data_IF_873221499511
#
_entry.id   IF_873221499511
#
_cell.length_a   1.000
_cell.length_b   1.000
_cell.length_c   1.000
_cell.angle_alpha   90.00
_cell.angle_beta   90.00
_cell.angle_gamma   90.00
#
_symmetry.space_group_name_H-M   'P 1'
#
loop_
_entity.id
_entity.type
_entity.pdbx_description
1 polymer ?
#
# COMPACT_ATOMS: atom_id res chain seq x y z
N UNK A 1 -47.22 -2.43 -32.89
CA UNK A 1 -46.51 -2.65 -33.01
C UNK A 1 -44.93 -2.85 -31.87
N UNK A 2 -45.46 -2.72 -30.87
CA UNK A 2 -44.79 -2.86 -29.36
C UNK A 2 -44.41 -4.27 -28.92
N UNK A 3 -45.35 -5.13 -29.51
CA UNK A 3 -44.93 -6.48 -28.88
C UNK A 3 -43.97 -7.48 -29.55
N UNK A 4 -43.38 -6.75 -30.82
CA UNK A 4 -42.14 -7.73 -31.46
C UNK A 4 -40.84 -7.45 -30.63
N UNK A 5 -40.62 -6.18 -30.20
CA UNK A 5 -39.68 -6.12 -29.83
C UNK A 5 -39.22 -6.49 -28.18
N UNK A 6 -40.28 -7.21 -27.54
CA UNK A 6 -39.87 -7.50 -26.09
C UNK A 6 -39.38 -8.92 -26.30
N UNK A 7 -39.81 -9.35 -27.47
CA UNK A 7 -39.45 -11.22 -27.41
C UNK A 7 -37.73 -11.46 -27.89
N UNK A 8 -37.71 -10.38 -28.79
CA UNK A 8 -36.09 -10.12 -29.01
C UNK A 8 -35.33 -9.95 -28.21
N UNK A 9 -35.24 -9.05 -26.96
CA UNK A 9 -34.59 -9.00 -25.84
C UNK A 9 -34.72 -10.22 -24.82
N UNK A 10 -35.79 -10.83 -24.65
CA UNK A 10 -36.14 -12.15 -23.79
C UNK A 10 -34.91 -13.11 -24.27
N UNK A 11 -34.88 -13.59 -25.63
CA UNK A 11 -34.25 -14.14 -26.09
C UNK A 11 -32.84 -14.28 -26.15
N UNK A 12 -32.31 -12.68 -26.53
CA UNK A 12 -30.55 -11.91 -25.76
C UNK A 12 -30.48 -12.53 -25.16
N UNK A 13 -31.36 -12.28 -23.73
CA UNK A 13 -31.09 -12.73 -22.64
C UNK A 13 -30.69 -13.86 -22.02
N UNK A 14 -31.46 -14.61 -22.42
CA UNK A 14 -31.57 -16.24 -22.93
C UNK A 14 -29.98 -16.84 -23.30
N UNK A 15 -30.17 -15.90 -24.51
CA UNK A 15 -29.30 -16.75 -25.26
C UNK A 15 -27.55 -15.97 -24.09
N UNK A 16 -27.41 -15.05 -23.70
CA UNK A 16 -26.07 -14.95 -22.69
C UNK A 16 -26.07 -15.96 -21.53
N UNK A 17 -27.10 -15.92 -21.10
CA UNK A 17 -27.40 -17.00 -20.12
C UNK A 17 -27.00 -18.21 -19.79
N UNK A 18 -27.46 -18.26 -20.74
CA UNK A 18 -27.09 -20.01 -21.31
C UNK A 18 -25.39 -20.12 -21.96
N UNK A 19 -25.10 -18.95 -22.67
CA UNK A 19 -23.42 -18.97 -22.58
C UNK A 19 -22.54 -19.17 -21.57
N UNK A 20 -22.96 -17.91 -20.01
CA UNK A 20 -22.51 -18.14 -19.10
C UNK A 20 -22.51 -19.46 -18.18
N UNK A 21 -23.56 -20.26 -18.39
CA UNK A 21 -23.77 -21.17 -17.53
C UNK A 21 -23.08 -22.14 -18.25
N UNK A 22 -22.42 -22.75 -19.24
CA UNK A 22 -22.39 -23.35 -20.30
C UNK A 22 -20.45 -22.85 -19.94
N UNK A 23 -20.21 -21.93 -19.93
CA UNK A 23 -18.84 -21.39 -19.16
C UNK A 23 -18.58 -22.05 -17.83
N UNK A 24 -19.56 -22.07 -17.06
CA UNK A 24 -19.44 -22.38 -15.32
C UNK A 24 -19.40 -23.97 -15.51
N UNK A 25 -19.68 -24.66 -16.26
CA UNK A 25 -19.93 -25.95 -16.24
C UNK A 25 -18.64 -26.78 -16.97
N UNK A 26 -18.13 -26.04 -17.83
CA UNK A 26 -16.80 -26.71 -18.65
C UNK A 26 -15.97 -27.08 -17.85
N UNK A 27 -15.14 -28.17 -18.35
CA UNK A 27 -13.85 -29.05 -17.04
C UNK A 27 -12.60 -27.92 -17.39
N UNK A 28 -12.07 -27.87 -16.65
CA UNK A 28 -11.10 -26.68 -16.26
C UNK A 28 -9.61 -27.41 -17.43
N UNK A 29 -9.58 -28.32 -17.96
CA UNK A 29 -9.06 -28.36 -19.23
C UNK A 29 -9.83 -27.97 -20.72
N UNK A 30 -10.73 -27.52 -20.62
CA UNK A 30 -11.43 -27.20 -22.16
C UNK A 30 -11.54 -25.31 -21.70
N UNK A 31 -11.08 -25.04 -20.84
CA UNK A 31 -11.10 -23.71 -20.20
C UNK A 31 -9.69 -22.67 -20.74
N UNK A 32 -8.78 -23.71 -20.48
CA UNK A 32 -7.54 -23.35 -20.99
C UNK A 32 -7.24 -23.10 -22.30
N UNK A 33 -7.50 -24.08 -23.17
CA UNK A 33 -7.72 -24.08 -24.53
C UNK A 33 -8.57 -22.63 -25.31
N UNK A 34 -9.76 -22.64 -24.50
CA UNK A 34 -10.71 -21.62 -24.89
C UNK A 34 -10.14 -20.16 -24.59
N UNK A 35 -9.13 -20.08 -23.42
CA UNK A 35 -8.52 -18.50 -22.94
C UNK A 35 -7.21 -18.82 -23.93
N UNK A 36 -6.53 -19.54 -24.70
CA UNK A 36 -5.56 -19.41 -25.87
C UNK A 36 -5.96 -19.26 -26.98
N UNK A 37 -7.65 -19.77 -27.45
CA UNK A 37 -7.79 -18.98 -28.65
C UNK A 37 -8.57 -17.71 -28.52
N UNK A 38 -9.21 -17.69 -27.43
CA UNK A 38 -9.81 -15.74 -27.47
C UNK A 38 -8.55 -15.03 -27.17
N UNK A 39 -7.85 -14.91 -26.50
CA UNK A 39 -6.76 -14.08 -26.30
C UNK A 39 -5.83 -13.45 -27.59
N UNK A 40 -5.76 -14.23 -28.88
CA UNK A 40 -5.47 -13.55 -29.93
C UNK A 40 -6.46 -12.52 -30.59
N UNK A 41 -7.30 -12.44 -30.29
CA UNK A 41 -8.55 -12.03 -30.89
C UNK A 41 -8.97 -10.19 -30.13
N UNK A 42 -8.16 -9.92 -29.03
CA UNK A 42 -8.42 -8.62 -28.63
C UNK A 42 -7.16 -8.12 -28.78
N UNK A 43 -6.18 -8.29 -29.53
CA UNK A 43 -5.07 -7.08 -29.80
C UNK A 43 -5.85 -5.47 -30.21
N UNK A 44 -5.58 -5.29 -29.05
CA UNK A 44 -5.56 -3.35 -29.06
C UNK A 44 -4.71 -3.07 -30.35
N UNK A 45 -5.57 -2.22 -31.24
CA UNK A 45 -4.66 -1.68 -32.38
C UNK A 45 -4.70 -0.58 -31.93
N UNK A 46 -2.80 -0.18 -31.65
CA UNK A 46 -2.12 1.03 -30.98
C UNK A 46 -1.68 0.83 -32.33
N UNK A 47 -2.04 1.98 -32.49
CA UNK A 47 -1.58 2.47 -34.28
C UNK A 47 0.21 2.45 -34.40
N UNK A 48 0.75 1.28 -35.45
CA UNK A 48 1.73 1.08 -36.38
C UNK A 48 1.80 2.18 -36.82
N UNK A 49 2.50 3.41 -36.83
CA UNK A 49 2.84 4.25 -37.67
C UNK A 49 3.48 3.55 -39.05
N UNK A 50 3.12 4.50 -39.79
CA UNK A 50 3.43 3.74 -41.53
C UNK A 50 4.69 3.78 -41.80
N UNK A 51 6.15 4.10 -40.98
CA UNK A 51 7.29 4.26 -40.99
C UNK A 51 8.18 3.11 -41.48
N UNK A 52 7.27 2.27 -41.25
CA UNK A 52 8.41 0.82 -41.66
C UNK A 52 7.85 -0.08 -43.06
N UNK A 53 7.47 0.19 -43.88
CA UNK A 53 6.53 0.31 -44.88
C UNK A 53 7.86 1.05 -45.83
N UNK A 54 8.42 2.01 -46.07
CA UNK A 54 9.10 2.84 -46.56
C UNK A 54 10.56 1.98 -46.55
N UNK A 55 10.76 1.87 -45.88
CA UNK A 55 12.65 1.17 -45.21
C UNK A 55 12.45 -0.26 -46.29
N UNK A 56 11.65 -0.59 -46.67
CA UNK A 56 11.74 -2.29 -47.28
C UNK A 56 11.56 -1.90 -48.84
N UNK A 57 10.91 -1.03 -49.01
CA UNK A 57 11.39 -0.60 -50.57
C UNK A 57 12.75 0.05 -50.99
N UNK A 58 13.36 0.61 -49.90
CA UNK A 58 14.75 1.16 -50.09
C UNK A 58 15.70 0.18 -50.55
N UNK A 59 15.32 -1.10 -49.94
CA UNK A 59 16.28 -2.32 -49.88
C UNK A 59 16.45 -3.08 -51.29
N UNK A 60 15.79 -2.64 -52.29
CA UNK A 60 15.66 -3.44 -53.90
C UNK A 60 16.10 -2.55 -54.74
N UNK A 61 17.41 -1.68 -54.55
CA UNK A 61 17.65 -0.86 -55.34
C UNK A 61 19.52 -0.78 -55.27
N UNK A 62 20.09 -1.61 -54.52
CA UNK A 62 21.39 -1.40 -54.26
C UNK A 62 22.44 -2.50 -55.16
N UNK A 63 23.00 -2.11 -55.96
CA UNK A 63 24.10 -2.73 -56.60
C UNK A 63 24.98 -2.87 -56.20
N UNK A 64 25.65 -4.07 -56.16
CA UNK A 64 27.28 -4.29 -55.29
C UNK A 64 28.02 -3.28 -55.64
N UNK A 65 28.45 -2.40 -54.80
CA UNK A 65 29.48 -1.76 -54.73
C UNK A 65 30.25 -1.86 -53.17
N UNK A 66 31.74 -2.48 -53.14
CA UNK A 66 32.88 -2.43 -52.33
C UNK A 66 32.07 -2.28 -51.02
N UNK A 67 32.74 -2.93 -49.77
CA UNK A 67 32.70 -2.53 -48.32
C UNK A 67 33.49 -1.46 -48.17
N UNK A 68 32.91 -0.08 -48.24
CA UNK A 68 33.54 0.92 -47.68
C UNK A 68 33.40 1.06 -46.29
N UNK A 69 34.55 2.17 -45.27
CA UNK A 69 34.85 1.71 -44.30
C UNK A 69 33.07 1.87 -43.08
N UNK A 70 32.64 1.14 -42.14
CA UNK A 70 31.47 0.91 -41.77
C UNK A 70 31.56 2.15 -40.57
N UNK A 71 30.37 3.08 -40.70
CA UNK A 71 30.81 4.21 -40.25
C UNK A 71 30.95 3.89 -38.61
N UNK A 72 31.46 3.90 -37.60
CA UNK A 72 31.56 3.80 -36.19
C UNK A 72 30.32 4.67 -35.70
N UNK A 73 29.39 4.47 -35.92
CA UNK A 73 28.34 4.83 -34.69
C UNK A 73 28.66 5.55 -33.39
N UNK A 74 29.58 6.09 -33.45
CA UNK A 74 29.99 6.61 -32.18
C UNK A 74 28.64 7.10 -31.27
N UNK A 75 28.25 5.84 -30.83
CA UNK A 75 27.00 5.96 -29.17
C UNK A 75 27.62 7.05 -28.49
N UNK A 76 27.76 8.33 -28.77
CA UNK A 76 28.34 9.58 -28.02
C UNK A 76 27.12 9.03 -26.61
N UNK A 77 27.52 8.09 -25.83
CA UNK A 77 27.46 7.82 -24.69
C UNK A 77 27.93 9.35 -24.12
N UNK A 78 27.17 9.91 -23.58
CA UNK A 78 27.54 11.17 -23.00
C UNK A 78 28.07 10.57 -21.34
N UNK A 79 29.43 10.93 -21.48
CA UNK A 79 29.73 10.44 -20.01
C UNK A 79 29.30 11.77 -19.11
N UNK A 80 28.89 10.53 -18.16
CA UNK A 80 27.80 11.30 -16.83
C UNK A 80 28.91 12.52 -16.69
N UNK A 81 28.23 13.15 -16.19
CA UNK A 81 28.68 14.86 -16.01
C UNK A 81 29.36 14.70 -14.17
N UNK A 82 30.17 15.46 -14.05
CA UNK A 82 30.27 15.67 -12.87
C UNK A 82 29.46 15.95 -11.73
N UNK A 83 28.70 17.13 -12.11
CA UNK A 83 27.49 17.39 -11.52
C UNK A 83 25.99 15.57 -11.26
N UNK A 84 26.28 15.29 -12.47
CA UNK A 84 25.00 13.68 -12.26
C UNK A 84 25.91 12.68 -11.71
N UNK A 85 27.10 12.75 -11.62
CA UNK A 85 28.02 11.69 -10.72
C UNK A 85 27.82 12.62 -9.45
N UNK A 86 27.83 13.80 -8.52
CA UNK A 86 27.35 14.14 -7.58
C UNK A 86 25.87 13.80 -7.11
N UNK A 87 24.80 14.37 -7.72
CA UNK A 87 23.22 14.00 -7.73
C UNK A 87 23.32 12.44 -7.58
N UNK A 88 23.72 11.39 -8.14
CA UNK A 88 23.95 9.74 -8.07
C UNK A 88 24.70 9.39 -6.24
N UNK A 89 25.59 10.32 -6.25
CA UNK A 89 26.97 10.18 -5.18
C UNK A 89 25.69 10.35 -3.90
N UNK A 90 24.96 12.08 -3.40
CA UNK A 90 23.67 12.33 -2.25
C UNK A 90 22.69 12.01 -2.46
N UNK A 91 22.38 10.79 -3.91
CA UNK A 91 21.21 10.09 -3.39
C UNK A 91 21.48 8.85 -2.97
N UNK A 92 22.74 8.14 -3.53
CA UNK A 92 22.84 6.89 -2.77
C UNK A 92 23.79 7.17 -0.99
N UNK A 93 24.08 7.90 -0.68
CA UNK A 93 24.37 8.69 0.72
C UNK A 93 22.99 8.56 1.54
N UNK A 94 22.33 9.55 0.69
CA UNK A 94 20.85 9.36 1.36
C UNK A 94 19.95 7.87 1.87
N UNK A 95 20.48 7.06 0.33
CA UNK A 95 19.59 5.41 0.44
C UNK A 95 20.60 5.16 1.49
N UNK A 96 21.66 4.77 1.37
CA UNK A 96 22.51 4.30 2.60
C UNK A 96 21.99 4.60 4.18
N UNK A 97 22.03 5.91 4.23
CA UNK A 97 21.54 6.22 5.23
C UNK A 97 20.40 5.82 6.10
N UNK A 98 19.05 5.86 4.92
CA UNK A 98 18.18 5.29 5.31
C UNK A 98 17.97 3.73 5.52
N UNK A 99 18.84 2.75 4.92
CA UNK A 99 19.17 1.70 4.86
C UNK A 99 19.65 1.16 6.28
N UNK A 100 20.84 2.14 6.73
CA UNK A 100 21.52 2.05 7.72
C UNK A 100 20.72 2.22 9.55
N UNK A 101 19.62 3.08 9.16
CA UNK A 101 18.61 3.73 10.16
C UNK A 101 17.56 2.33 10.46
N UNK A 102 17.36 2.00 9.32
CA UNK A 102 16.18 0.93 9.02
C UNK A 102 16.54 -0.48 9.72
N UNK A 103 17.76 -0.82 9.48
CA UNK A 103 18.39 -2.15 10.23
C UNK A 103 19.30 -1.44 11.37
N UNK A 104 19.06 -0.76 11.69
CA UNK A 104 19.67 -0.43 13.28
C UNK A 104 18.51 -0.49 13.82
N UNK A 105 17.33 -0.18 13.83
CA UNK A 105 16.05 0.22 14.45
C UNK A 105 15.60 -1.72 14.36
N UNK A 106 15.60 -2.46 13.25
CA UNK A 106 15.32 -3.52 13.22
C UNK A 106 15.88 -4.76 14.71
N UNK A 107 17.07 -4.26 14.67
CA UNK A 107 17.51 -4.88 16.04
C UNK A 107 17.52 -4.36 17.17
N UNK A 108 16.55 -3.39 17.22
CA UNK A 108 16.24 -3.06 18.38
C UNK A 108 14.78 -3.37 18.66
N UNK A 109 14.03 -4.21 17.95
CA UNK A 109 12.92 -4.66 17.94
C UNK A 109 12.92 -6.25 18.21
N UNK A 110 11.90 -6.22 19.42
CA UNK A 110 11.82 -7.71 20.38
C UNK A 110 10.74 -8.25 19.33
N UNK A 111 10.13 -7.83 18.24
CA UNK A 111 9.50 -8.96 17.95
C UNK A 111 10.12 -9.13 16.20
N UNK A 112 9.52 -10.77 15.91
CA UNK A 112 10.06 -10.71 14.39
C UNK A 112 8.61 -10.01 13.76
N UNK A 113 9.59 -9.75 12.46
CA UNK A 113 8.42 -8.67 11.49
C UNK A 113 9.25 -9.13 9.84
N UNK A 114 7.67 -9.37 8.65
CA UNK A 114 7.82 -9.60 7.89
C UNK A 114 7.62 -8.60 6.55
N UNK A 115 8.81 -7.98 6.11
CA UNK A 115 8.66 -6.49 5.00
C UNK A 115 7.80 -7.25 3.96
N UNK A 116 6.69 -6.40 3.85
CA UNK A 116 5.50 -6.43 2.81
C UNK A 116 5.71 -5.08 1.93
N UNK A 117 4.92 -5.12 0.81
CA UNK A 117 4.81 -4.03 -0.38
C UNK A 117 3.33 -3.88 -0.11
N UNK A 118 2.97 -2.56 -0.42
CA UNK A 118 1.80 -2.21 -0.65
C UNK A 118 1.19 -2.00 -1.91
N UNK A 119 0.60 -2.67 -2.11
CA UNK A 119 0.08 -3.42 -3.75
C UNK A 119 -1.30 -3.02 -4.31
N UNK A 120 -2.33 -2.18 -3.21
CA UNK A 120 -3.41 -1.53 -3.59
C UNK A 120 -4.30 -0.50 -2.19
N UNK A 121 -4.67 0.22 -2.72
CA UNK A 121 -5.27 1.06 -1.73
C UNK A 121 -6.76 1.05 -1.75
N UNK A 122 -7.67 0.68 -0.68
CA UNK A 122 -8.98 1.22 -1.42
C UNK A 122 -9.42 2.41 -1.75
N UNK A 123 -9.93 2.48 -3.15
CA UNK A 123 -10.23 3.69 -4.10
C UNK A 123 -11.56 4.58 -3.42
N UNK A 124 -12.26 3.85 -2.65
CA UNK A 124 -13.46 4.67 -2.17
C UNK A 124 -13.21 5.11 -0.42
N UNK A 125 -11.72 4.25 0.30
CA UNK A 125 -11.38 4.82 1.89
C UNK A 125 -9.84 4.57 1.57
N UNK A 126 -9.25 5.36 1.14
CA UNK A 126 -7.79 5.81 0.36
C UNK A 126 -6.94 5.96 1.84
N UNK A 127 -7.67 6.21 2.72
CA UNK A 127 -6.79 6.70 4.23
C UNK A 127 -7.26 5.36 5.06
N UNK A 128 -7.83 4.48 4.34
CA UNK A 128 -8.53 4.01 5.94
C UNK A 128 -8.33 2.11 5.77
N UNK A 129 -7.70 1.88 4.34
CA UNK A 129 -7.39 0.56 4.26
C UNK A 129 -6.11 0.60 2.96
N UNK A 130 -5.06 -0.37 3.59
CA UNK A 130 -4.21 -0.57 2.51
C UNK A 130 -4.07 -2.70 1.62
N UNK A 131 -3.64 -2.59 0.58
CA UNK A 131 -3.51 -4.04 0.45
C UNK A 131 -2.23 -4.34 0.59
N UNK A 132 -1.65 -5.60 0.82
CA UNK A 132 -0.43 -5.76 1.08
C UNK A 132 0.23 -7.33 0.45
N UNK A 133 1.29 -7.11 0.00
CA UNK A 133 1.73 -8.89 -0.76
C UNK A 133 2.05 -9.63 -0.30
N UNK A 134 1.52 -9.84 1.29
CA UNK A 134 1.41 -11.13 1.98
C UNK A 134 0.19 -11.78 2.44
N UNK A 135 0.11 -13.12 2.76
CA UNK A 135 -1.06 -13.97 3.03
C UNK A 135 -0.67 -14.75 3.68
N UNK A 136 -1.87 -15.76 3.90
CA UNK A 136 -2.02 -16.80 4.87
C UNK A 136 -0.90 -17.68 4.36
N UNK A 137 0.21 -18.09 2.65
CA UNK A 137 0.82 -18.57 2.70
C UNK A 137 2.80 -18.20 3.32
N UNK A 138 2.29 -16.89 3.63
CA UNK A 138 3.51 -16.65 4.86
C UNK A 138 3.54 -15.98 6.21
N UNK A 139 2.36 -16.84 6.73
CA UNK A 139 1.67 -17.06 8.07
C UNK A 139 1.39 -15.80 8.76
N UNK A 140 0.61 -15.04 7.63
CA UNK A 140 0.08 -13.82 8.41
C UNK A 140 -1.70 -14.18 8.81
N UNK A 141 -1.63 -13.50 10.09
CA UNK A 141 -2.97 -13.98 10.87
C UNK A 141 -3.63 -12.69 10.62
N UNK A 142 -5.21 -12.71 11.08
CA UNK A 142 -5.80 -11.64 11.42
C UNK A 142 -5.44 -11.18 12.60
N UNK A 143 -5.29 -9.90 13.16
CA UNK A 143 -5.44 -8.68 13.66
C UNK A 143 -3.87 -8.24 14.38
N UNK A 144 -2.32 -9.23 13.84
CA UNK A 144 -1.49 -8.61 13.45
C UNK A 144 -0.80 -7.17 12.95
N UNK A 145 -0.61 -7.07 14.21
CA UNK A 145 0.49 -5.37 13.59
C UNK A 145 1.08 -4.82 12.74
N UNK A 146 0.98 -3.61 11.86
CA UNK A 146 1.77 -3.74 10.57
C UNK A 146 2.39 -2.17 11.44
N UNK A 147 3.51 -1.71 11.30
CA UNK A 147 4.33 -0.83 11.11
C UNK A 147 4.96 -0.49 9.64
N UNK A 148 5.32 1.02 10.17
CA UNK A 148 6.19 1.23 9.00
C UNK A 148 7.76 0.85 8.83
N UNK A 149 8.44 1.14 8.11
CA UNK A 149 9.98 0.72 8.03
C UNK A 149 10.39 1.52 9.11
N UNK A 150 10.70 2.34 9.61
CA UNK A 150 10.78 3.60 10.92
C UNK A 150 10.66 2.73 11.89
N UNK A 151 9.54 1.75 12.06
CA UNK A 151 8.72 1.09 13.19
C UNK A 151 7.69 2.44 14.10
N UNK A 152 7.05 3.10 13.01
CA UNK A 152 6.01 3.67 13.59
C UNK A 152 4.26 3.25 13.11
N UNK A 153 3.53 2.99 14.20
CA UNK A 153 2.28 2.37 14.22
C UNK A 153 1.74 2.54 12.44
N UNK A 154 1.22 2.03 11.92
CA UNK A 154 0.43 2.14 10.57
C UNK A 154 -1.00 1.74 10.76
N UNK A 155 -1.29 0.35 11.38
CA UNK A 155 -2.54 -0.53 11.65
C UNK A 155 -2.16 -2.01 12.02
N UNK A 156 -3.53 -2.53 11.41
CA UNK A 156 -3.10 -3.90 11.86
C UNK A 156 -4.08 -5.05 10.34
N UNK A 157 -3.76 -6.36 10.19
CA UNK A 157 -4.53 -6.69 9.58
C UNK A 157 -6.17 -7.01 9.67
N UNK A 158 -6.71 -6.16 8.62
CA UNK A 158 -8.27 -6.52 8.78
C UNK A 158 -8.81 -7.92 8.28
N UNK A 159 -8.16 -8.49 7.27
CA UNK A 159 -8.90 -9.19 6.35
C UNK A 159 -7.11 -10.30 5.87
N UNK A 160 -7.45 -11.63 5.55
CA UNK A 160 -6.06 -12.39 5.18
C UNK A 160 -6.46 -13.06 4.11
N UNK A 161 -5.98 -12.81 2.82
CA UNK A 161 -6.12 -14.34 1.69
C UNK A 161 -4.95 -14.90 1.37
N UNK A 162 -4.92 -15.77 0.64
CA UNK A 162 -3.70 -16.63 0.64
C UNK A 162 -2.38 -15.94 -0.13
N UNK A 163 -2.58 -14.67 -1.15
CA UNK A 163 -1.58 -14.47 -0.89
C UNK A 163 -1.28 -12.59 -0.91
N UNK A 164 -2.50 -12.08 -0.36
CA UNK A 164 -2.72 -10.90 0.12
C UNK A 164 -3.14 -10.90 1.26
N UNK A 165 -2.83 -9.78 1.70
CA UNK A 165 -3.75 -9.15 3.20
C UNK A 165 -4.45 -7.51 3.08
N UNK A 166 -5.29 -7.48 3.79
CA UNK A 166 -5.86 -6.38 3.88
C UNK A 166 -5.60 -5.61 5.11
N UNK A 167 -4.97 -4.07 5.37
CA UNK A 167 -4.55 -3.34 6.50
C UNK A 167 -5.52 -2.69 6.72
N UNK A 168 -5.98 -2.61 7.97
CA UNK A 168 -6.62 -1.38 8.75
C UNK A 168 -6.19 -0.19 9.37
N UNK A 169 -6.37 0.95 8.58
CA UNK A 169 -5.15 1.97 9.22
C UNK A 169 -5.22 2.49 10.24
N UNK A 170 -4.27 3.23 11.26
CA UNK A 170 -4.85 4.22 12.42
C UNK A 170 -6.17 5.06 12.46
N UNK A 171 -6.05 5.49 10.95
CA UNK A 171 -6.89 6.46 10.57
C UNK A 171 -8.60 5.80 10.27
N UNK A 172 -8.77 4.84 10.88
CA UNK A 172 -10.53 3.71 10.27
C UNK A 172 -11.30 3.95 11.71
N UNK A 173 -12.10 4.28 11.82
CA UNK A 173 -13.14 3.91 12.77
C UNK A 173 -12.82 2.79 13.71
N UNK A 174 -12.67 1.80 13.01
CA UNK A 174 -12.46 0.50 13.68
C UNK A 174 -11.37 0.05 14.34
N UNK A 175 -9.89 1.19 14.01
CA UNK A 175 -9.04 0.67 14.40
C UNK A 175 -8.46 1.40 15.44
N UNK A 176 -9.53 0.85 16.75
CA UNK A 176 -8.84 1.77 18.24
C UNK A 176 -8.28 0.63 19.14
N UNK A 177 -7.10 1.40 19.70
CA UNK A 177 -6.15 0.76 20.59
C UNK A 177 -6.04 1.41 21.95
N UNK A 178 -5.16 1.02 23.15
CA UNK A 178 -5.07 1.57 24.16
C UNK A 178 -3.57 2.31 23.63
N UNK A 179 -3.15 3.72 24.02
CA UNK A 179 -2.14 3.85 24.34
C UNK A 179 -1.43 4.81 25.40
N UNK A 180 -0.83 5.00 25.63
CA UNK A 180 0.02 5.73 26.78
C UNK A 180 0.98 6.75 26.55
N UNK A 181 1.08 7.66 27.65
CA UNK A 181 2.24 9.14 27.20
C UNK A 181 3.48 8.37 27.70
N UNK A 182 4.33 8.60 26.90
CA UNK A 182 5.96 7.63 26.93
C UNK A 182 6.64 7.91 28.23
N UNK A 183 6.62 9.30 28.32
CA UNK A 183 7.02 9.61 29.40
C UNK A 183 6.08 9.21 30.54
N UNK A 184 5.06 9.26 30.73
CA UNK A 184 3.87 9.49 32.26
C UNK A 184 3.28 7.78 32.21
N UNK A 185 3.91 6.89 32.05
CA UNK A 185 3.63 5.20 31.42
C UNK A 185 2.66 4.49 32.53
N UNK A 186 1.94 5.04 33.42
CA UNK A 186 0.89 4.80 34.31
C UNK A 186 -0.70 5.83 33.65
N UNK A 187 -0.48 6.50 32.66
CA UNK A 187 -1.69 7.63 32.25
C UNK A 187 -1.90 6.81 30.89
N UNK A 188 -2.77 6.24 30.39
CA UNK A 188 -3.30 5.44 29.00
C UNK A 188 -4.31 6.08 28.96
N UNK A 189 -4.85 6.12 27.14
CA UNK A 189 -6.48 6.70 27.16
C UNK A 189 -6.22 5.17 25.75
N UNK A 190 -7.54 5.79 24.96
CA UNK A 190 -7.99 5.00 23.82
C UNK A 190 -7.74 6.31 22.55
N UNK A 191 -6.84 5.29 21.58
CA UNK A 191 -6.54 6.18 20.44
C UNK A 191 -8.09 5.88 19.01
N UNK A 192 -8.41 6.90 19.02
CA UNK A 192 -9.26 6.97 17.80
C UNK A 192 -9.53 7.70 17.12
N UNK A 193 -9.75 7.72 15.61
CA UNK A 193 -9.81 8.29 14.51
C UNK A 193 -11.22 9.06 14.81
N UNK A 194 -10.67 10.90 14.32
CA UNK A 194 -11.55 11.85 14.98
C UNK A 194 -12.49 11.86 13.26
N UNK A 195 -13.83 11.53 13.97
CA UNK A 195 -15.34 11.57 13.21
C UNK A 195 -15.36 12.64 12.16
N UNK A 196 -14.63 13.80 11.80
CA UNK A 196 -14.86 15.01 10.97
C UNK A 196 -13.64 15.44 10.65
N UNK A 197 -12.33 15.30 10.69
CA UNK A 197 -10.90 15.85 10.76
C UNK A 197 -10.88 15.42 9.04
N UNK A 198 -10.48 16.54 8.45
CA UNK A 198 -9.73 16.73 7.39
C UNK A 198 -8.36 16.45 7.07
N UNK A 199 -7.39 15.69 7.96
CA UNK A 199 -6.63 15.60 8.01
C UNK A 199 -6.30 14.16 8.84
N UNK A 200 -6.16 13.11 8.07
CA UNK A 200 -5.64 11.77 7.98
C UNK A 200 -4.76 11.42 9.07
N UNK A 201 -4.08 12.52 9.34
CA UNK A 201 -2.91 12.36 10.26
C UNK A 201 -2.90 12.25 11.75
N UNK A 202 -4.10 13.02 11.67
CA UNK A 202 -4.46 13.31 12.82
C UNK A 202 -5.75 12.53 13.69
N UNK A 203 -5.24 12.14 15.10
CA UNK A 203 -6.64 10.96 15.89
C UNK A 203 -6.86 12.04 17.34
N UNK A 204 -7.30 11.08 17.72
CA UNK A 204 -7.63 11.56 19.43
C UNK A 204 -7.80 10.46 19.99
N UNK A 205 -7.13 10.67 21.36
CA UNK A 205 -6.63 10.40 22.36
C UNK A 205 -7.61 10.30 23.58
N UNK A 206 -8.25 9.60 23.99
CA UNK A 206 -9.53 9.78 24.67
C UNK A 206 -9.44 9.53 25.75
N UNK A 207 -10.24 9.78 27.13
CA UNK A 207 -10.09 8.86 28.50
C UNK A 207 -9.16 9.03 29.19
N UNK A 208 -8.68 9.93 28.83
CA UNK A 208 -7.22 10.37 30.05
C UNK A 208 -7.49 11.12 31.19
N UNK A 209 -7.07 10.55 32.45
CA UNK A 209 -7.27 11.29 33.99
C UNK A 209 -7.12 12.74 33.50
N UNK A 210 -7.91 13.17 34.53
CA UNK A 210 -8.04 14.86 34.65
C UNK A 210 -6.97 15.41 34.99
N UNK A 211 -5.90 14.90 35.73
CA UNK A 211 -4.90 14.54 36.49
C UNK A 211 -3.62 14.66 35.77
N UNK A 212 -3.41 14.37 34.50
CA UNK A 212 -2.95 14.58 33.50
C UNK A 212 -2.11 15.82 32.72
N UNK A 213 -1.56 16.18 33.28
CA UNK A 213 -0.64 17.56 32.50
C UNK A 213 -0.15 16.95 31.16
N UNK A 214 -0.57 17.61 30.07
CA UNK A 214 -0.53 17.11 28.63
C UNK A 214 0.23 18.52 28.08
N UNK A 215 1.52 18.00 27.52
CA UNK A 215 2.01 19.29 27.14
C UNK A 215 2.34 18.91 25.45
N UNK A 216 2.31 19.74 24.48
CA UNK A 216 2.42 19.75 23.31
C UNK A 216 4.12 19.31 22.89
N UNK A 217 4.07 18.44 21.95
CA UNK A 217 5.07 17.65 21.69
C UNK A 217 5.37 16.06 22.32
N UNK A 218 4.73 15.82 23.35
CA UNK A 218 4.78 14.82 24.22
C UNK A 218 4.72 13.46 23.64
N UNK A 219 5.44 12.58 23.46
CA UNK A 219 5.17 11.34 22.69
C UNK A 219 4.07 9.85 23.34
N UNK A 220 3.38 9.50 22.15
CA UNK A 220 2.21 8.48 22.12
C UNK A 220 2.73 7.24 21.57
N UNK A 221 2.81 6.05 22.68
CA UNK A 221 2.86 4.86 22.37
C UNK A 221 2.00 3.77 22.74
N UNK A 222 2.10 2.57 21.94
CA UNK A 222 0.77 1.97 22.46
C UNK A 222 1.24 1.60 23.69
N UNK A 223 0.05 1.02 24.26
CA UNK A 223 0.16 0.51 25.82
C UNK A 223 0.51 -0.87 25.90
N UNK A 224 0.37 -1.69 24.97
CA UNK A 224 0.38 -3.07 25.16
C UNK A 224 -1.10 -3.73 25.54
N UNK A 225 -2.12 -2.91 26.19
CA UNK A 225 -3.43 -3.68 26.61
C UNK A 225 -4.62 -3.61 25.48
N UNK A 226 -5.18 -4.68 26.00
CA UNK A 226 -7.01 -4.96 25.14
C UNK A 226 -6.00 -6.23 23.85
N UNK A 227 -4.71 -6.74 24.20
CA UNK A 227 -3.96 -7.73 22.86
C UNK A 227 -3.68 -7.62 21.93
N UNK A 228 -4.06 -5.95 21.34
CA UNK A 228 -3.88 -5.90 19.68
C UNK A 228 -2.93 -5.55 19.19
N UNK A 229 -2.30 -4.71 19.93
CA UNK A 229 -0.70 -4.04 19.47
C UNK A 229 0.25 -4.11 20.82
N UNK A 230 1.66 -4.59 20.44
CA UNK A 230 2.22 -4.66 21.06
C UNK A 230 2.60 -3.25 21.96
N UNK A 231 3.38 -3.39 23.52
CA UNK A 231 3.41 -2.01 24.28
C UNK A 231 4.67 -1.09 23.56
N UNK A 232 5.06 0.12 23.45
CA UNK A 232 6.05 0.64 23.38
C UNK A 232 6.11 1.07 21.34
N UNK A 233 5.26 0.52 20.54
CA UNK A 233 4.97 1.49 19.34
C UNK A 233 4.87 2.47 19.00
N UNK A 234 5.72 3.30 18.47
CA UNK A 234 5.53 4.78 18.55
C UNK A 234 4.36 5.53 17.61
N UNK A 235 3.24 5.70 18.00
CA UNK A 235 2.47 6.22 17.26
C UNK A 235 2.09 7.47 17.00
N UNK A 236 2.03 8.58 17.61
CA UNK A 236 2.85 9.74 17.76
C UNK A 236 2.94 10.74 18.67
N UNK A 237 2.69 12.37 18.25
CA UNK A 237 3.26 13.24 19.28
C UNK A 237 1.95 14.45 19.82
N UNK A 238 1.72 14.72 20.75
CA UNK A 238 0.39 15.39 21.07
C UNK A 238 0.54 16.43 20.67
N UNK A 239 -0.97 17.56 19.82
CA UNK A 239 -0.70 18.23 19.14
C UNK A 239 -1.24 19.80 20.57
N UNK A 240 -2.47 19.04 21.14
CA UNK A 240 -2.95 20.28 21.56
C UNK A 240 -3.78 19.03 22.62
N UNK A 241 -4.31 19.20 24.01
CA UNK A 241 -5.85 19.05 25.07
C UNK A 241 -6.47 19.77 25.18
N UNK A 242 -7.71 18.87 26.08
CA UNK A 242 -8.73 19.90 26.24
C UNK A 242 -9.42 18.77 27.35
N UNK A 243 -10.35 19.47 28.55
CA UNK A 243 -11.32 18.43 28.87
C UNK A 243 -11.97 18.52 27.97
N UNK A 244 -12.69 16.63 28.53
CA UNK A 244 -14.04 16.75 28.03
C UNK A 244 -15.18 17.35 28.10
N UNK A 245 -16.42 17.44 27.56
CA UNK A 245 -17.71 18.01 28.02
C UNK A 245 -18.29 17.79 28.92
N UNK A 246 -17.91 16.51 29.51
CA UNK A 246 -18.85 16.12 31.13
C UNK A 246 -17.41 16.26 31.34
N UNK A 247 -16.50 16.83 31.36
CA UNK A 247 -15.53 16.90 32.79
C UNK A 247 -14.80 16.13 33.83
N UNK A 248 -15.12 14.80 32.51
CA UNK A 248 -14.91 13.21 33.05
C UNK A 248 -13.34 12.86 33.27
N UNK A 249 -12.95 13.37 31.83
CA UNK A 249 -11.30 13.01 31.17
C UNK A 249 -10.86 13.96 30.41
N UNK A 250 -9.98 14.23 30.21
CA UNK A 250 -8.56 14.97 29.29
C UNK A 250 -8.98 14.23 27.91
N UNK A 251 -9.41 15.20 26.69
CA UNK A 251 -8.95 14.52 25.19
C UNK A 251 -7.51 15.55 24.45
N UNK A 252 -6.58 14.86 23.92
CA UNK A 252 -6.09 15.28 23.37
C UNK A 252 -5.80 14.73 21.65
N UNK A 253 -5.44 15.82 20.76
CA UNK A 253 -4.90 15.65 19.69
C UNK A 253 -3.35 14.74 19.12
N UNK A 254 -3.10 13.62 18.78
CA UNK A 254 -2.11 13.81 18.20
C UNK A 254 -1.90 13.46 17.02
N UNK A 255 -0.87 13.91 16.23
CA UNK A 255 -0.32 13.70 15.13
C UNK A 255 0.43 12.51 14.86
N UNK A 256 -0.16 11.59 13.91
CA UNK A 256 0.87 10.62 13.74
C UNK A 256 2.48 10.54 13.34
N UNK A 257 3.27 9.76 13.73
CA UNK A 257 4.69 9.98 12.77
C UNK A 257 4.45 9.18 11.48
N UNK A 258 3.89 7.94 11.08
CA UNK A 258 3.70 7.57 9.99
C UNK A 258 2.58 8.56 9.04
N UNK A 259 3.37 8.34 7.78
CA UNK A 259 2.68 8.86 6.71
C UNK A 259 2.06 8.33 5.99
N UNK A 260 0.49 7.71 6.20
CA UNK A 260 -0.12 6.74 6.36
C UNK A 260 -0.76 6.71 4.49
N UNK A 261 -0.65 8.02 3.98
CA UNK A 261 -0.66 8.22 2.88
C UNK A 261 0.35 7.94 1.64
N UNK A 262 1.84 8.01 1.97
CA UNK A 262 2.89 7.82 0.93
C UNK A 262 3.78 6.10 1.82
N UNK A 263 2.81 5.22 2.24
CA UNK A 263 3.17 3.90 2.64
C UNK A 263 3.20 3.00 1.07
N UNK A 264 4.77 2.46 0.69
CA UNK A 264 4.63 2.12 -0.43
C UNK A 264 5.47 0.15 0.50
N UNK A 265 6.15 0.59 1.43
CA UNK A 265 6.62 -0.37 2.29
C UNK A 265 6.31 -0.77 3.59
N UNK A 266 5.96 -2.01 4.70
CA UNK A 266 5.84 -1.85 5.34
C UNK A 266 6.05 -3.49 6.00
N UNK A 267 6.24 -3.24 7.36
CA UNK A 267 6.66 -4.75 8.26
C UNK A 267 5.46 -4.91 9.21
N UNK A 268 4.93 -6.27 8.85
CA UNK A 268 4.19 -7.75 9.65
C UNK A 268 4.26 -7.47 11.02
N UNK A 269 4.12 -7.62 12.01
CA UNK A 269 4.75 -7.56 13.33
C UNK A 269 4.44 -9.50 13.19
N UNK A 270 4.88 -10.85 13.12
CA UNK A 270 4.69 -12.20 13.48
C UNK A 270 4.32 -13.10 14.52
N UNK A 271 5.44 -12.25 15.38
CA UNK A 271 5.31 -13.10 16.54
C UNK A 271 5.06 -11.91 17.46
N UNK A 272 4.00 -12.34 17.97
CA UNK A 272 3.94 -11.00 19.59
C UNK A 272 3.40 -11.89 20.30
N UNK A 273 4.52 -12.03 21.92
CA UNK A 273 4.22 -12.64 22.57
C UNK A 273 3.64 -11.86 23.68
N UNK A 274 2.20 -12.04 23.94
CA UNK A 274 1.53 -10.64 25.11
C UNK A 274 1.90 -11.91 26.65
#
# INVERSE_FOLDING_TARGET
>A
MKRFFYRSQQTAVGAVLLTVFLLLVMPESVRARLKSAIGGLFLPVIGISTTGQAALESLGQLGVTEPGPFPTNQVAGASPTVADLQLDNDRLAEENRLLREAVEWERRIPWETRLARVVGRDPFNWWRRIKINLGSNKDIRLNQPVISVRGELVGRISEVGPLTSWVLLVGDPNCRFSALLKESRSQGGIVSPRQYSSDPRVVELTYLPNDVELRPGQAVVTSGLGGGFPKEIPVGQVVDSWTSKDGLYTEARVKLHANLNQLETVRVLTQTHF
#
